data_IF_376791168811
#
_entry.id   IF_376791168811
#
_cell.length_a   1.000
_cell.length_b   1.000
_cell.length_c   1.000
_cell.angle_alpha   90.00
_cell.angle_beta   90.00
_cell.angle_gamma   90.00
#
_symmetry.space_group_name_H-M   'P 1'
#
loop_
_entity.id
_entity.type
_entity.pdbx_description
1 polymer ?
#
# COMPACT_ATOMS: atom_id res chain seq x y z
N UNK A 1 -4.34 -21.23 21.93
CA UNK A 1 -3.96 -20.11 22.11
C UNK A 1 -4.92 -19.00 22.07
N UNK A 2 -5.43 -18.79 23.24
CA UNK A 2 -6.77 -17.38 23.01
C UNK A 2 -5.86 -16.34 23.23
N UNK A 3 -6.65 -15.19 22.35
CA UNK A 3 -6.00 -13.42 22.93
C UNK A 3 -7.23 -13.38 23.95
N UNK A 4 -6.72 -13.11 25.29
CA UNK A 4 -7.31 -12.25 26.48
C UNK A 4 -8.12 -11.22 26.15
N UNK A 5 -9.44 -11.75 26.67
CA UNK A 5 -10.04 -10.80 26.38
C UNK A 5 -9.70 -8.83 26.64
N UNK A 6 -9.34 -8.22 27.39
CA UNK A 6 -8.38 -7.07 27.53
C UNK A 6 -7.73 -6.31 26.06
N UNK A 7 -7.31 -7.91 26.01
CA UNK A 7 -6.90 -7.31 24.34
C UNK A 7 -7.39 -7.51 23.20
N UNK A 8 -8.39 -7.71 23.16
CA UNK A 8 -9.85 -7.86 22.19
C UNK A 8 -10.07 -6.76 22.19
N UNK A 9 -10.71 -6.24 23.68
CA UNK A 9 -11.34 -4.89 23.54
C UNK A 9 -10.08 -4.34 23.29
N UNK A 10 -9.12 -3.96 23.72
CA UNK A 10 -8.32 -2.83 23.52
C UNK A 10 -8.05 -3.22 21.64
N UNK A 11 -7.92 -3.89 20.92
CA UNK A 11 -7.92 -3.91 19.46
C UNK A 11 -9.36 -3.33 18.57
N UNK A 12 -10.34 -4.38 19.48
CA UNK A 12 -11.69 -3.29 18.95
C UNK A 12 -11.98 -2.07 18.71
N UNK A 13 -11.23 -1.49 20.44
CA UNK A 13 -11.70 -0.27 20.60
C UNK A 13 -10.75 0.79 19.44
N UNK A 14 -9.45 -0.01 19.38
CA UNK A 14 -8.84 0.92 18.46
C UNK A 14 -9.09 0.79 17.07
N UNK A 15 -9.53 -0.13 16.69
CA UNK A 15 -10.05 -0.26 15.07
C UNK A 15 -11.67 -0.10 15.18
N UNK A 16 -12.57 0.11 16.15
CA UNK A 16 -14.24 0.56 15.90
C UNK A 16 -14.05 2.13 15.06
N UNK A 17 -13.15 3.09 14.65
CA UNK A 17 -13.05 4.11 14.16
C UNK A 17 -12.55 4.37 12.85
N UNK A 18 -11.89 3.25 12.48
CA UNK A 18 -10.96 3.07 11.21
C UNK A 18 -12.19 1.89 10.78
N UNK A 19 -13.28 2.18 10.08
CA UNK A 19 -14.22 0.56 9.43
C UNK A 19 -12.95 -0.25 8.42
N UNK A 20 -13.74 -1.67 8.65
CA UNK A 20 -13.02 -2.32 7.79
C UNK A 20 -12.70 -2.25 6.55
N UNK A 21 -14.41 -1.22 5.99
CA UNK A 21 -13.59 -0.31 4.68
C UNK A 21 -12.85 0.66 4.68
N UNK A 22 -12.35 1.45 5.66
CA UNK A 22 -11.49 2.36 5.84
C UNK A 22 -10.24 1.85 5.14
N UNK A 23 -9.47 0.32 6.10
CA UNK A 23 -8.73 -0.43 6.40
C UNK A 23 -8.49 -1.43 4.88
N UNK A 24 -9.36 -1.80 4.08
CA UNK A 24 -9.61 -2.27 3.12
C UNK A 24 -9.26 -1.36 1.84
N UNK A 25 -9.68 0.06 2.08
CA UNK A 25 -9.43 1.33 0.96
C UNK A 25 -7.77 1.60 1.20
N UNK A 26 -7.16 1.66 2.23
CA UNK A 26 -5.95 2.10 2.35
C UNK A 26 -5.29 0.93 1.90
N UNK A 27 -5.64 -0.65 2.34
CA UNK A 27 -4.67 -1.53 1.73
C UNK A 27 -4.29 -1.40 0.17
N UNK A 28 -5.79 -1.75 -0.69
CA UNK A 28 -6.02 -0.95 -1.85
C UNK A 28 -5.27 -0.05 -2.47
N UNK A 29 -5.21 1.45 -1.85
CA UNK A 29 -4.34 2.31 -2.11
C UNK A 29 -2.65 2.12 -1.73
N UNK A 30 -2.20 1.39 -1.23
CA UNK A 30 -0.76 0.93 -1.15
C UNK A 30 -0.26 0.33 -2.27
N UNK A 31 -1.42 -1.15 -2.32
CA UNK A 31 -0.97 -1.70 -3.11
C UNK A 31 -0.81 -1.27 -5.13
N UNK A 32 -2.20 -0.17 -5.35
CA UNK A 32 -1.85 0.65 -6.31
C UNK A 32 -0.50 1.65 -6.20
N UNK A 33 -0.31 2.06 -5.35
CA UNK A 33 0.92 3.18 -5.28
C UNK A 33 2.00 2.07 -5.51
N UNK A 34 1.96 0.82 -5.01
CA UNK A 34 3.21 0.17 -5.17
C UNK A 34 3.32 0.03 -6.62
N UNK A 35 2.15 -0.24 -7.59
CA UNK A 35 2.46 -0.84 -9.19
C UNK A 35 2.53 0.58 -9.42
N UNK A 36 2.22 1.87 -9.51
CA UNK A 36 2.39 3.07 -9.93
C UNK A 36 3.97 2.93 -9.74
N UNK A 37 4.67 2.91 -8.63
CA UNK A 37 5.82 3.24 -8.37
C UNK A 37 7.10 2.28 -9.67
N UNK A 38 6.63 1.04 -9.46
CA UNK A 38 6.84 0.44 -10.55
C UNK A 38 7.26 0.65 -12.15
N UNK A 39 5.58 1.00 -12.32
CA UNK A 39 5.91 1.44 -13.68
C UNK A 39 6.12 2.65 -14.13
N UNK A 40 6.37 3.39 -13.18
CA UNK A 40 7.02 4.67 -13.29
C UNK A 40 8.53 4.73 -13.62
N UNK A 41 9.07 3.67 -12.26
CA UNK A 41 10.51 3.47 -12.37
C UNK A 41 11.17 2.91 -14.04
N UNK A 42 10.12 1.93 -14.51
CA UNK A 42 10.39 1.32 -15.18
C UNK A 42 10.04 2.31 -17.00
N UNK A 43 9.34 3.04 -16.96
CA UNK A 43 9.39 4.22 -17.93
C UNK A 43 10.33 4.98 -18.13
N UNK A 44 10.83 5.19 -16.83
CA UNK A 44 12.29 6.21 -16.47
C UNK A 44 13.15 5.60 -17.01
N UNK A 45 13.73 4.20 -17.12
CA UNK A 45 14.27 3.44 -17.39
C UNK A 45 14.49 3.55 -18.92
N UNK A 46 13.37 3.39 -19.13
CA UNK A 46 13.03 3.41 -21.27
C UNK A 46 13.26 4.43 -21.42
N UNK A 47 12.87 5.55 -20.81
CA UNK A 47 12.92 6.67 -21.50
C UNK A 47 14.55 7.30 -21.69
N UNK A 48 15.38 6.83 -20.64
CA UNK A 48 16.50 7.19 -20.59
C UNK A 48 17.94 6.60 -21.50
N UNK A 49 16.90 4.93 -21.70
CA UNK A 49 17.86 4.49 -23.04
C UNK A 49 17.52 4.77 -23.82
N UNK A 50 16.29 5.06 -24.06
CA UNK A 50 16.27 5.69 -25.74
C UNK A 50 16.74 7.35 -25.70
N UNK A 51 17.01 8.03 -24.51
CA UNK A 51 17.74 9.40 -24.82
C UNK A 51 19.14 8.98 -25.16
N UNK A 52 19.73 7.83 -24.55
CA UNK A 52 21.29 7.23 -24.66
C UNK A 52 21.35 7.08 -26.02
N UNK A 53 20.76 6.47 -26.59
CA UNK A 53 20.79 6.23 -27.71
C UNK A 53 20.82 7.33 -29.12
N UNK A 54 19.73 8.07 -28.99
CA UNK A 54 19.91 9.18 -29.84
C UNK A 54 20.80 10.29 -29.55
N UNK A 55 22.04 10.08 -28.53
CA UNK A 55 23.19 10.66 -28.19
C UNK A 55 24.49 10.13 -29.23
#
# INVERSE_FOLDING_TARGET
>A
MGVSEPTFYRWKKQFVGMGVPEIRRLKQLEDENSKLKRLVADLTLDRSMLQDVLK
#
